data_IF_817405780525
#
_entry.id   IF_817405780525
#
_cell.length_a   1.000
_cell.length_b   1.000
_cell.length_c   1.000
_cell.angle_alpha   90.00
_cell.angle_beta   90.00
_cell.angle_gamma   90.00
#
_symmetry.space_group_name_H-M   'P 1'
#
loop_
_entity.id
_entity.type
_entity.pdbx_description
1 polymer ?
#
# COMPACT_ATOMS: atom_id res chain seq x y z
N UNK A 1 21.89 -70.75 15.58
CA UNK A 1 22.45 -69.21 15.48
C UNK A 1 21.52 -68.46 14.77
N UNK A 2 20.70 -68.60 14.47
CA UNK A 2 19.87 -67.53 14.52
C UNK A 2 20.06 -66.17 13.79
N UNK A 3 19.21 -66.21 12.82
CA UNK A 3 18.35 -65.16 12.26
C UNK A 3 18.96 -63.70 11.66
N UNK A 4 18.41 -63.01 10.84
CA UNK A 4 17.31 -63.29 9.84
C UNK A 4 17.53 -62.30 8.75
N UNK A 5 16.61 -62.26 8.11
CA UNK A 5 16.17 -61.82 6.81
C UNK A 5 15.58 -60.04 6.65
N UNK A 6 15.41 -59.55 5.40
CA UNK A 6 14.52 -58.47 5.62
C UNK A 6 14.81 -57.22 6.13
N UNK A 7 15.09 -56.51 5.35
CA UNK A 7 14.04 -54.93 5.37
C UNK A 7 14.87 -53.95 3.94
N UNK A 8 14.56 -54.23 2.88
CA UNK A 8 14.42 -52.41 1.50
C UNK A 8 13.69 -51.77 2.68
N UNK A 9 13.89 -50.61 2.51
CA UNK A 9 12.89 -49.42 2.56
C UNK A 9 13.46 -48.18 2.29
N UNK A 10 13.60 -48.30 0.58
CA UNK A 10 13.52 -46.89 -0.44
C UNK A 10 13.03 -45.66 0.72
N UNK A 11 14.01 -44.59 0.71
CA UNK A 11 13.85 -43.27 1.45
C UNK A 11 13.87 -42.33 0.58
N UNK A 12 12.77 -42.34 -0.82
CA UNK A 12 12.89 -41.35 -1.86
C UNK A 12 11.64 -40.70 -1.13
N UNK A 13 11.59 -39.45 -0.54
CA UNK A 13 11.20 -38.34 0.55
C UNK A 13 10.89 -37.77 -0.77
N UNK A 14 9.31 -37.68 -1.24
CA UNK A 14 9.33 -36.77 -2.32
C UNK A 14 9.09 -35.33 -1.36
N UNK A 15 9.60 -34.58 -2.09
CA UNK A 15 9.92 -33.26 -1.81
C UNK A 15 9.17 -32.18 -2.76
N UNK A 16 7.69 -32.58 -3.05
CA UNK A 16 6.75 -32.13 -3.51
C UNK A 16 6.60 -30.70 -2.93
N UNK A 17 7.42 -29.62 -3.64
CA UNK A 17 7.02 -28.44 -3.32
C UNK A 17 5.69 -28.22 -3.77
N UNK A 18 5.03 -28.01 -3.08
CA UNK A 18 3.90 -27.44 -3.48
C UNK A 18 4.18 -26.30 -3.92
N UNK A 19 4.14 -25.88 -5.03
CA UNK A 19 3.86 -24.75 -5.61
C UNK A 19 2.89 -24.23 -5.16
N UNK A 20 2.11 -23.62 -3.87
CA UNK A 20 1.40 -23.08 -3.87
C UNK A 20 1.10 -21.71 -5.21
N UNK A 21 -0.11 -22.55 -5.91
CA UNK A 21 -0.53 -21.04 -6.75
C UNK A 21 -0.68 -20.05 -5.58
N UNK A 22 0.19 -19.10 -5.34
CA UNK A 22 0.17 -17.69 -4.88
C UNK A 22 -0.93 -17.02 -5.48
N UNK A 23 -2.24 -17.17 -5.18
CA UNK A 23 -3.44 -15.91 -5.93
C UNK A 23 -2.30 -14.81 -5.91
N UNK A 24 -2.69 -14.41 -7.29
CA UNK A 24 -1.87 -13.20 -8.18
C UNK A 24 -2.83 -11.81 -7.04
N UNK A 25 -2.00 -11.88 -6.14
CA UNK A 25 -2.38 -10.45 -5.02
C UNK A 25 -2.96 -9.15 -6.49
N UNK A 26 -4.43 -8.89 -6.22
CA UNK A 26 -5.14 -7.72 -7.10
C UNK A 26 -4.77 -6.48 -6.13
N UNK A 27 -4.08 -5.93 -6.83
CA UNK A 27 -3.63 -4.29 -6.47
C UNK A 27 -5.16 -4.16 -4.89
N UNK A 28 -6.26 -3.93 -5.30
CA UNK A 28 -7.27 -4.04 -4.55
C UNK A 28 -7.51 -4.73 -3.06
N UNK A 29 -6.50 -5.45 -2.91
CA UNK A 29 -6.26 -6.26 -1.77
C UNK A 29 -4.63 -6.33 -0.81
N UNK A 30 -3.80 -5.21 -1.79
CA UNK A 30 -2.68 -5.58 -1.57
C UNK A 30 -2.47 -4.74 -0.59
N UNK A 31 -0.86 -5.02 0.22
CA UNK A 31 -0.46 -4.24 1.39
C UNK A 31 0.83 -4.25 1.29
N UNK A 32 1.49 -2.72 0.97
CA UNK A 32 2.65 -2.30 1.01
C UNK A 32 3.37 -1.57 2.35
N UNK A 33 4.63 -1.27 2.42
CA UNK A 33 5.23 -0.88 3.42
C UNK A 33 6.60 0.20 2.84
N UNK A 34 6.74 0.91 3.70
CA UNK A 34 7.62 2.37 3.44
C UNK A 34 8.51 1.35 3.90
N UNK A 35 10.32 0.79 3.75
CA UNK A 35 11.01 0.26 4.43
C UNK A 35 11.49 1.22 5.32
N UNK A 36 11.76 2.64 5.51
CA UNK A 36 12.27 3.50 6.88
C UNK A 36 11.32 3.80 8.00
N UNK A 37 10.35 4.65 7.75
CA UNK A 37 9.68 5.09 8.78
C UNK A 37 8.78 3.28 8.98
N UNK A 38 8.60 2.57 8.25
CA UNK A 38 7.65 1.63 8.82
C UNK A 38 5.76 1.84 8.34
N UNK A 39 5.59 2.87 7.98
CA UNK A 39 4.35 3.30 7.31
C UNK A 39 4.02 2.48 6.45
N UNK A 40 2.84 1.99 6.51
CA UNK A 40 2.09 0.78 5.90
C UNK A 40 0.39 1.34 5.20
N UNK A 41 1.01 1.38 3.60
CA UNK A 41 -0.43 1.43 2.80
C UNK A 41 -1.20 0.19 2.73
N UNK A 42 -2.45 0.18 2.91
CA UNK A 42 -3.51 -0.89 3.06
C UNK A 42 -4.47 -1.13 2.34
N UNK A 43 -4.96 -1.15 0.39
CA UNK A 43 -5.85 -0.99 -0.63
C UNK A 43 -6.55 -1.83 0.18
N UNK A 44 -7.80 -1.71 -0.34
CA UNK A 44 -9.48 -2.56 -0.08
C UNK A 44 -9.92 -2.13 -1.21
N UNK A 45 -11.01 -3.36 -1.87
CA UNK A 45 -11.55 -3.27 -2.68
C UNK A 45 -12.78 -1.96 -2.78
N UNK A 46 -13.63 -1.21 -3.84
CA UNK A 46 -14.15 -0.53 -3.54
C UNK A 46 -15.30 -1.02 -3.71
N UNK A 47 -16.08 -0.30 -2.36
CA UNK A 47 -17.68 -0.22 -2.25
C UNK A 47 -18.62 -0.53 -3.63
N UNK A 48 -19.77 -1.07 -3.71
CA UNK A 48 -21.31 -0.03 -4.26
C UNK A 48 -21.10 1.29 -4.04
N UNK A 49 -20.76 2.11 -5.58
CA UNK A 49 -21.06 3.04 -5.98
C UNK A 49 -19.73 4.54 -5.66
N UNK A 50 -18.71 4.21 -6.04
CA UNK A 50 -17.90 5.09 -5.68
C UNK A 50 -17.77 6.20 -6.00
N UNK A 51 -17.23 7.51 -5.05
CA UNK A 51 -17.31 8.98 -6.08
C UNK A 51 -16.64 8.94 -7.17
N UNK A 52 -17.32 9.31 -8.33
CA UNK A 52 -16.87 9.72 -10.19
C UNK A 52 -15.49 9.66 -10.05
N UNK A 53 -14.93 8.65 -10.67
CA UNK A 53 -13.29 9.04 -10.91
C UNK A 53 -12.31 8.24 -9.68
N UNK A 54 -13.12 7.78 -8.82
CA UNK A 54 -12.03 7.25 -7.45
C UNK A 54 -11.97 6.14 -8.59
N UNK A 55 -10.46 5.52 -8.40
CA UNK A 55 -10.30 4.39 -9.17
C UNK A 55 -9.85 3.53 -7.91
N UNK A 56 -9.00 3.74 -7.17
CA UNK A 56 -8.42 2.80 -5.94
C UNK A 56 -8.87 3.40 -4.47
N UNK A 57 -8.81 3.04 -3.13
CA UNK A 57 -8.86 3.41 -1.93
C UNK A 57 -7.92 2.42 -1.50
N UNK A 58 -7.29 3.59 -0.21
CA UNK A 58 -6.33 2.32 0.97
C UNK A 58 -6.36 3.21 2.05
N UNK A 59 -5.67 2.77 2.76
CA UNK A 59 -5.13 3.89 4.32
C UNK A 59 -3.86 3.74 4.30
N UNK A 60 -3.27 4.76 4.75
CA UNK A 60 -1.98 4.97 5.53
C UNK A 60 -2.10 4.53 6.90
N UNK A 61 -1.42 3.64 7.37
CA UNK A 61 -1.11 3.37 8.97
C UNK A 61 0.18 4.47 9.33
N UNK A 62 -0.18 5.26 10.33
CA UNK A 62 1.58 6.26 11.05
C UNK A 62 1.47 5.72 11.59
N UNK A 63 3.27 4.63 11.75
CA UNK A 63 3.94 3.83 12.78
C UNK A 63 3.66 4.58 14.14
N UNK A 64 3.96 3.87 15.05
CA UNK A 64 3.96 4.17 16.35
C UNK A 64 2.63 4.35 16.95
N UNK A 65 1.49 4.96 16.20
CA UNK A 65 -0.12 5.33 16.84
C UNK A 65 -0.83 4.10 16.20
N UNK A 66 -2.02 4.51 16.61
CA UNK A 66 -3.05 3.80 15.82
C UNK A 66 -3.76 4.69 14.90
N UNK A 67 -3.28 6.00 14.35
CA UNK A 67 -3.69 6.44 13.43
C UNK A 67 -3.82 5.69 11.96
N UNK A 68 -5.02 5.58 11.39
CA UNK A 68 -4.96 5.19 10.01
C UNK A 68 -5.53 6.35 9.29
N UNK A 69 -5.04 6.98 8.47
CA UNK A 69 -5.17 8.24 7.53
C UNK A 69 -6.00 7.85 6.40
N UNK A 70 -7.19 8.03 5.96
CA UNK A 70 -8.00 7.79 4.57
C UNK A 70 -7.15 8.28 3.43
N UNK A 71 -7.17 7.76 3.05
CA UNK A 71 -6.94 8.16 0.90
C UNK A 71 -7.73 7.21 0.18
N UNK A 72 -7.02 7.89 -1.83
CA UNK A 72 -8.06 7.53 -2.72
C UNK A 72 -6.77 8.04 -3.34
N UNK A 73 -7.56 6.75 -4.60
CA UNK A 73 -6.59 6.95 -6.53
C UNK A 73 -7.68 7.61 -7.13
N UNK A 74 -7.48 8.94 -7.63
CA UNK A 74 -8.24 9.24 -8.81
C UNK A 74 -7.71 9.03 -10.21
N UNK A 75 -8.77 9.05 -10.87
CA UNK A 75 -7.96 9.62 -12.44
C UNK A 75 -8.61 10.27 -13.23
N UNK A 76 -7.63 11.04 -13.09
CA UNK A 76 -8.08 12.34 -14.14
C UNK A 76 -8.58 12.20 -15.26
N UNK A 77 -9.02 13.13 -15.66
CA UNK A 77 -9.91 13.23 -17.27
C UNK A 77 -8.83 13.59 -18.33
N UNK A 78 -8.40 12.89 -19.34
CA UNK A 78 -7.38 13.37 -20.85
C UNK A 78 -6.45 12.20 -21.03
N UNK A 79 -5.72 12.73 -22.43
CA UNK A 79 -5.09 11.43 -22.97
C UNK A 79 -3.43 11.10 -22.54
N UNK A 80 -3.44 12.00 -21.14
CA UNK A 80 -2.01 12.21 -20.59
C UNK A 80 -2.28 12.31 -18.99
N UNK A 81 -3.47 11.85 -18.64
CA UNK A 81 -3.84 11.18 -17.41
C UNK A 81 -2.93 10.20 -16.69
N UNK A 82 -2.62 10.58 -15.29
CA UNK A 82 -2.12 9.85 -14.02
C UNK A 82 -2.99 9.44 -12.90
N UNK A 83 -2.51 8.71 -12.16
CA UNK A 83 -3.72 8.03 -11.32
C UNK A 83 -2.90 8.92 -10.33
N UNK A 84 -3.76 9.97 -9.87
CA UNK A 84 -3.50 10.65 -8.64
C UNK A 84 -3.84 10.73 -7.26
N UNK A 85 -3.14 10.05 -6.61
CA UNK A 85 -2.90 9.39 -4.73
C UNK A 85 -3.45 11.30 -4.13
N UNK A 86 -3.98 10.86 -3.59
CA UNK A 86 -4.58 11.83 -2.36
C UNK A 86 -4.64 10.64 -0.56
N UNK A 87 -3.59 11.78 0.53
CA UNK A 87 -3.83 11.29 1.66
C UNK A 87 -4.22 12.26 2.41
N UNK A 88 -5.02 12.16 3.11
CA UNK A 88 -5.51 12.96 4.02
C UNK A 88 -5.79 12.84 5.22
N UNK A 89 -6.18 13.58 6.72
CA UNK A 89 -5.84 13.36 7.76
C UNK A 89 -7.34 14.18 8.49
N UNK A 90 -8.36 14.04 9.55
CA UNK A 90 -9.68 14.60 9.82
C UNK A 90 -8.34 16.23 10.18
N UNK A 91 -9.13 17.19 9.89
CA UNK A 91 -8.55 18.71 10.31
C UNK A 91 -8.64 19.08 11.97
N UNK A 92 -7.92 19.60 12.22
CA UNK A 92 -7.71 20.19 13.69
C UNK A 92 -8.63 21.13 13.36
N UNK A 93 -9.03 22.17 14.55
CA UNK A 93 -9.45 23.69 14.59
C UNK A 93 -8.60 24.45 14.28
N UNK A 94 -7.23 24.41 14.32
CA UNK A 94 -5.60 25.41 13.73
C UNK A 94 -5.94 24.89 12.10
N UNK A 95 -5.73 23.92 11.49
CA UNK A 95 -6.06 23.53 10.28
C UNK A 95 -7.38 24.30 9.18
N UNK A 96 -8.81 24.26 10.30
CA UNK A 96 -10.06 25.23 9.99
C UNK A 96 -9.48 26.40 9.90
N UNK A 97 -9.14 27.15 10.80
CA UNK A 97 -8.84 28.34 10.88
C UNK A 97 -7.38 28.95 10.03
N UNK A 98 -6.98 28.19 9.55
CA UNK A 98 -5.72 28.35 8.58
C UNK A 98 -6.50 28.45 6.70
N UNK A 99 -7.51 27.67 6.66
CA UNK A 99 -8.56 27.10 5.54
C UNK A 99 -8.11 25.75 4.93
N UNK A 100 -7.11 25.31 5.46
CA UNK A 100 -6.96 23.67 4.91
C UNK A 100 -7.77 22.61 5.12
N UNK A 101 -9.08 22.55 5.04
CA UNK A 101 -10.29 21.67 4.87
C UNK A 101 -10.57 21.79 3.25
N UNK A 102 -10.91 20.78 2.64
CA UNK A 102 -11.08 20.34 1.53
C UNK A 102 -13.20 20.45 1.75
N UNK A 103 -13.28 20.86 2.51
CA UNK A 103 -14.63 21.21 2.56
C UNK A 103 -15.41 19.54 3.00
N UNK A 104 -14.97 18.35 3.04
CA UNK A 104 -15.18 16.95 3.72
C UNK A 104 -14.93 17.15 5.00
N UNK A 105 -14.79 17.83 6.19
CA UNK A 105 -13.95 17.75 7.11
C UNK A 105 -12.39 17.04 7.09
N UNK A 106 -12.11 17.20 6.36
CA UNK A 106 -10.47 16.52 5.90
C UNK A 106 -9.50 17.77 5.07
N UNK A 107 -8.17 17.28 5.96
CA UNK A 107 -7.40 18.33 5.31
C UNK A 107 -5.95 17.12 4.96
N UNK A 108 -5.78 17.98 3.48
CA UNK A 108 -4.40 17.20 2.97
C UNK A 108 -2.93 16.96 3.52
N UNK A 109 -2.36 15.81 3.27
CA UNK A 109 -0.90 15.66 3.86
C UNK A 109 -0.59 15.57 2.48
N UNK A 110 -1.02 14.90 1.91
CA UNK A 110 -0.08 14.76 0.25
C UNK A 110 -0.70 14.62 -0.77
N UNK A 111 -0.77 14.93 -1.96
CA UNK A 111 -1.19 14.61 -3.12
C UNK A 111 0.13 14.33 -4.35
N UNK A 112 -0.12 13.67 -4.97
CA UNK A 112 0.63 13.42 -5.90
C UNK A 112 0.44 12.25 -7.43
N UNK A 113 1.07 12.05 -8.17
CA UNK A 113 0.80 10.79 -9.06
C UNK A 113 1.16 9.72 -8.31
N UNK A 114 0.46 8.77 -8.28
CA UNK A 114 1.18 7.27 -7.93
C UNK A 114 1.75 6.36 -9.10
N UNK A 115 3.19 5.85 -8.69
CA UNK A 115 3.66 5.00 -9.91
C UNK A 115 3.94 3.53 -8.94
N UNK A 116 3.94 2.93 -10.42
CA UNK A 116 4.24 1.26 -9.96
C UNK A 116 5.73 1.13 -9.78
N UNK A 117 6.68 0.37 -9.18
CA UNK A 117 8.03 0.00 -9.35
C UNK A 117 7.95 -1.31 -9.77
N UNK A 118 8.24 -1.46 -11.02
CA UNK A 118 8.59 -2.65 -11.46
C UNK A 118 10.07 -3.41 -11.77
N UNK A 119 10.06 -4.58 -12.82
CA UNK A 119 11.56 -4.68 -12.92
C UNK A 119 12.32 -4.03 -13.82
N UNK A 120 11.47 -3.09 -14.34
CA UNK A 120 12.00 -2.29 -15.86
C UNK A 120 12.05 -0.49 -15.42
N UNK A 121 11.63 -0.71 -13.72
CA UNK A 121 11.61 0.92 -13.47
C UNK A 121 10.69 1.58 -12.76
N UNK A 122 9.98 2.82 -12.54
CA UNK A 122 8.79 3.24 -12.12
C UNK A 122 8.14 3.65 -13.70
N UNK A 123 7.05 2.59 -13.41
CA UNK A 123 5.60 2.91 -14.71
C UNK A 123 4.53 3.66 -14.21
N UNK A 124 3.88 3.61 -14.74
CA UNK A 124 2.24 4.15 -14.61
C UNK A 124 1.71 3.49 -13.93
N UNK A 125 0.73 3.68 -12.88
CA UNK A 125 0.35 2.64 -12.12
C UNK A 125 -1.62 2.37 -12.27
N UNK A 126 -1.59 0.69 -12.89
CA UNK A 126 -2.81 0.40 -13.58
C UNK A 126 -4.16 0.40 -12.40
N UNK A 127 -4.42 1.05 -12.15
CA UNK A 127 -5.04 1.35 -10.84
C UNK A 127 -6.70 0.99 -11.28
N UNK A 128 -6.95 -0.19 -11.99
CA UNK A 128 -8.33 -0.72 -11.85
C UNK A 128 -8.34 -2.10 -10.59
N UNK A 129 -9.58 -2.41 -10.23
CA UNK A 129 -9.93 -2.81 -9.15
C UNK A 129 -9.39 -4.84 -9.89
N UNK A 130 -9.18 -5.44 -10.34
CA UNK A 130 -8.84 -6.27 -10.94
C UNK A 130 -7.45 -6.11 -11.63
N UNK A 131 -6.40 -5.26 -11.24
CA UNK A 131 -4.94 -5.56 -11.74
C UNK A 131 -4.00 -6.14 -10.83
N UNK A 132 -2.98 -6.96 -10.73
CA UNK A 132 -2.13 -7.53 -10.08
C UNK A 132 -1.33 -6.60 -9.69
N UNK A 133 -0.94 -6.36 -8.14
CA UNK A 133 -0.40 -5.75 -7.44
C UNK A 133 0.95 -5.59 -7.80
N UNK A 134 1.57 -4.15 -8.27
CA UNK A 134 3.20 -4.41 -8.49
C UNK A 134 4.02 -4.33 -7.25
N UNK A 135 4.98 -5.09 -7.77
CA UNK A 135 6.16 -5.28 -6.64
C UNK A 135 6.43 -4.14 -5.67
N UNK A 136 6.22 -2.68 -6.15
CA UNK A 136 6.24 -1.88 -5.04
C UNK A 136 5.45 -0.33 -5.96
N UNK A 137 5.08 0.73 -4.73
CA UNK A 137 4.83 1.69 -5.11
C UNK A 137 6.18 2.99 -5.06
N UNK A 138 5.41 3.73 -6.14
CA UNK A 138 6.54 5.08 -5.28
C UNK A 138 5.17 6.50 -5.73
N UNK A 139 5.58 7.07 -4.73
CA UNK A 139 4.87 8.15 -4.38
C UNK A 139 5.78 9.41 -4.03
N UNK A 140 5.82 10.32 -4.96
CA UNK A 140 6.85 11.21 -5.30
C UNK A 140 6.53 12.09 -3.86
N UNK A 141 7.38 12.58 -3.56
CA UNK A 141 7.35 13.92 -2.35
C UNK A 141 6.67 13.55 -1.09
N UNK A 142 6.07 11.91 -0.96
CA UNK A 142 5.19 11.21 0.26
C UNK A 142 6.08 11.74 1.46
N UNK A 143 7.76 11.39 1.10
CA UNK A 143 8.56 11.00 2.47
C UNK A 143 8.66 12.84 3.24
N UNK A 144 8.52 13.48 2.30
CA UNK A 144 8.71 14.74 2.78
C UNK A 144 7.70 15.62 3.50
N UNK A 145 6.57 15.42 3.18
CA UNK A 145 4.84 15.32 3.67
C UNK A 145 4.85 14.95 4.52
N UNK A 146 5.03 13.64 4.55
CA UNK A 146 4.53 12.78 5.64
C UNK A 146 5.54 13.46 6.88
N UNK A 147 6.71 12.86 6.61
CA UNK A 147 7.50 13.11 7.71
C UNK A 147 7.13 14.85 8.56
N UNK A 148 6.66 15.60 7.89
CA UNK A 148 6.44 16.81 8.34
C UNK A 148 5.27 17.23 8.95
N UNK A 149 4.44 15.75 8.67
CA UNK A 149 3.11 15.80 9.52
C UNK A 149 3.18 15.46 10.93
N UNK A 150 2.68 16.51 11.44
CA UNK A 150 2.47 16.68 13.21
C UNK A 150 2.57 15.01 14.05
N UNK A 151 1.26 14.56 13.94
CA UNK A 151 1.00 13.17 14.31
C UNK A 151 2.91 12.19 14.43
N UNK A 152 3.09 11.98 12.93
CA UNK A 152 4.20 11.25 12.36
C UNK A 152 5.50 11.98 13.31
N UNK A 153 5.83 13.27 13.41
CA UNK A 153 6.83 13.86 13.65
C UNK A 153 6.81 13.87 14.84
N UNK A 154 5.54 13.69 16.07
CA UNK A 154 5.38 13.56 17.47
C UNK A 154 5.84 12.46 17.94
N UNK A 155 5.63 10.94 17.18
CA UNK A 155 5.57 9.69 17.54
C UNK A 155 6.69 9.14 17.33
N UNK A 156 7.50 9.51 15.87
CA UNK A 156 8.79 9.29 15.15
C UNK A 156 9.65 10.26 15.13
N UNK A 157 10.07 10.95 16.70
CA UNK A 157 11.10 11.77 16.86
C UNK A 157 12.67 11.27 16.22
N UNK A 158 12.90 12.41 15.38
CA UNK A 158 14.25 12.00 14.85
C UNK A 158 14.11 10.72 13.32
N UNK A 159 12.46 10.31 13.02
CA UNK A 159 12.35 9.27 12.03
C UNK A 159 12.16 10.25 11.18
N UNK A 160 12.39 9.76 9.98
CA UNK A 160 12.19 9.91 8.41
C UNK A 160 11.20 8.74 7.33
N UNK A 161 10.43 9.38 6.68
CA UNK A 161 10.22 8.81 5.18
C UNK A 161 10.74 8.92 4.41
N UNK A 162 10.40 8.09 3.06
CA UNK A 162 10.97 7.50 1.95
C UNK A 162 9.55 8.05 0.78
N UNK A 163 9.73 8.00 -0.05
CA UNK A 163 8.48 8.02 -0.76
C UNK A 163 8.46 6.28 -1.43
N UNK A 164 9.35 5.00 -1.77
CA UNK A 164 8.77 4.05 -2.18
C UNK A 164 8.63 3.09 -0.88
N UNK A 165 7.45 2.73 -1.50
CA UNK A 165 6.80 1.65 -0.53
C UNK A 165 6.92 0.01 -1.15
N UNK A 166 7.46 -1.30 -0.49
CA UNK A 166 7.26 -2.68 -1.39
C UNK A 166 6.29 -3.30 -0.88
N UNK A 167 5.45 -3.99 -1.64
CA UNK A 167 4.37 -5.39 -1.54
C UNK A 167 4.96 -6.04 -0.14
N UNK A 168 4.29 -6.27 1.04
CA UNK A 168 4.48 -6.92 2.16
C UNK A 168 3.46 -7.93 2.41
N UNK A 169 2.70 -8.06 1.67
CA UNK A 169 1.12 -9.05 2.41
C UNK A 169 0.25 -8.79 1.20
N UNK A 170 -0.88 -9.62 0.87
CA UNK A 170 -2.26 -9.10 0.23
C UNK A 170 -3.21 -9.87 1.16
N UNK A 171 -4.49 -9.55 1.21
CA UNK A 171 -5.40 -9.95 2.06
C UNK A 171 -6.09 -10.94 0.82
N UNK A 172 -6.89 -12.20 1.70
CA UNK A 172 -7.60 -12.93 0.97
C UNK A 172 -8.81 -12.04 0.30
N UNK A 173 -9.55 -12.55 -0.77
CA UNK A 173 -10.75 -12.10 -1.26
C UNK A 173 -11.79 -12.38 -0.17
#
# INVERSE_FOLDING_TARGET
MITGKLALFFLALLGAAQAASAKECLLSHATYREPRSGAVVQFRPLANEPAALTAEVFSLTVPKTDIRLPADITWTNGRNSFPLGTIRHTCTDDDREAGLEDGSGLCRIWMGQVYALTGGGAEQLNSREATPAPKGLLLPDFGAAFTEFADFAKANRNGSAWDAFTLAGCSDE
#
